data_IF_596846759047
#
_entry.id   IF_596846759047
#
_cell.length_a   1.000
_cell.length_b   1.000
_cell.length_c   1.000
_cell.angle_alpha   90.00
_cell.angle_beta   90.00
_cell.angle_gamma   90.00
#
_symmetry.space_group_name_H-M   'P 1'
#
loop_
_entity.id
_entity.type
_entity.pdbx_description
1 polymer ?
#
# COMPACT_ATOMS: atom_id res chain seq x y z
N UNK A 1 3.01 -10.21 3.80
CA UNK A 1 3.17 -11.37 4.81
C UNK A 1 4.22 -10.78 5.88
N UNK A 2 4.75 -10.90 6.78
CA UNK A 2 5.26 -10.28 7.96
C UNK A 2 5.87 -11.66 9.03
N UNK A 3 5.65 -12.81 8.28
CA UNK A 3 5.43 -14.06 9.11
C UNK A 3 4.83 -14.16 10.27
N UNK A 4 4.13 -13.08 11.74
CA UNK A 4 3.23 -13.57 12.38
C UNK A 4 1.50 -12.75 12.19
N UNK A 5 1.52 -12.03 10.78
CA UNK A 5 0.69 -11.23 10.32
C UNK A 5 0.52 -10.89 9.15
N UNK A 6 -0.73 -10.37 8.78
CA UNK A 6 -0.69 -10.01 7.54
C UNK A 6 -1.02 -7.94 7.53
N UNK A 7 0.31 -7.50 6.92
CA UNK A 7 -0.34 -6.21 6.53
C UNK A 7 -1.28 -6.41 4.70
N UNK A 8 -2.00 -5.26 4.80
CA UNK A 8 -2.83 -4.92 3.42
C UNK A 8 -2.39 -3.46 3.22
N UNK A 9 -1.75 -3.79 2.38
CA UNK A 9 -0.95 -2.32 1.66
C UNK A 9 -1.49 -1.81 0.41
N UNK A 10 -1.84 -0.59 0.38
CA UNK A 10 -3.06 0.09 -0.03
C UNK A 10 -2.10 1.39 -0.78
N UNK A 11 -1.83 1.67 -2.16
CA UNK A 11 -1.56 2.83 -2.92
C UNK A 11 -2.46 3.55 -3.41
N UNK A 12 -2.70 4.11 -3.15
CA UNK A 12 -3.89 5.37 -4.45
C UNK A 12 -2.98 5.93 -5.68
N UNK A 13 -3.55 5.50 -6.46
CA UNK A 13 -2.74 5.58 -7.75
C UNK A 13 -3.83 6.44 -9.33
N UNK A 14 -2.97 7.21 -10.05
CA UNK A 14 -3.90 7.67 -11.15
C UNK A 14 -3.62 7.14 -12.11
N UNK A 15 -4.35 6.37 -12.99
CA UNK A 15 -3.95 5.14 -13.98
C UNK A 15 -3.69 7.02 -15.48
N UNK A 16 -2.77 6.62 -16.18
CA UNK A 16 -2.62 7.62 -16.97
C UNK A 16 -2.49 6.82 -18.56
N UNK A 17 -3.43 7.56 -19.50
CA UNK A 17 -2.85 7.19 -20.85
C UNK A 17 -1.13 7.39 -21.41
N UNK A 18 -0.65 6.33 -22.22
CA UNK A 18 0.51 7.05 -22.59
C UNK A 18 0.67 8.16 -23.59
N UNK A 19 1.76 8.88 -23.14
CA UNK A 19 1.78 9.92 -24.41
C UNK A 19 2.14 9.56 -25.77
N UNK A 20 3.07 8.42 -25.78
CA UNK A 20 3.61 7.69 -27.10
C UNK A 20 3.55 6.36 -27.41
N UNK A 21 3.06 6.10 -28.85
CA UNK A 21 3.06 4.37 -29.13
C UNK A 21 3.94 3.75 -28.84
N UNK A 22 3.95 3.09 -27.65
CA UNK A 22 4.88 1.76 -27.59
C UNK A 22 5.38 0.52 -28.62
N UNK A 23 5.50 0.39 -29.81
CA UNK A 23 5.36 -0.53 -30.46
C UNK A 23 5.94 -1.83 -30.58
N UNK A 24 6.97 -2.33 -29.98
CA UNK A 24 7.65 -3.03 -29.67
C UNK A 24 7.45 -3.57 -28.68
N UNK A 25 6.46 -3.14 -27.35
CA UNK A 25 6.09 -3.98 -26.29
C UNK A 25 5.16 -4.79 -26.83
N UNK A 26 5.19 -5.99 -26.38
CA UNK A 26 4.56 -7.53 -27.25
C UNK A 26 3.37 -7.61 -25.66
N UNK A 27 2.78 -6.77 -25.09
CA UNK A 27 2.21 -6.99 -23.47
C UNK A 27 1.42 -5.75 -23.30
N UNK A 28 -0.30 -5.78 -23.01
CA UNK A 28 -0.77 -5.19 -22.45
C UNK A 28 -0.11 -4.49 -21.06
N UNK A 29 -0.45 -3.13 -20.58
CA UNK A 29 0.20 -2.37 -19.87
C UNK A 29 -0.84 -1.03 -19.39
N UNK A 30 -0.59 -0.85 -18.42
CA UNK A 30 -1.03 0.18 -17.57
C UNK A 30 0.25 1.72 -17.17
N UNK A 31 -0.09 3.14 -17.39
CA UNK A 31 1.04 3.44 -16.78
C UNK A 31 -0.24 4.14 -15.35
N UNK A 32 0.54 4.70 -14.57
CA UNK A 32 0.13 5.26 -13.34
C UNK A 32 0.81 6.18 -12.63
N UNK A 33 0.75 7.42 -12.35
CA UNK A 33 1.28 8.18 -11.40
C UNK A 33 0.47 8.05 -9.86
N UNK A 34 1.00 6.68 -8.93
CA UNK A 34 0.74 7.08 -7.68
C UNK A 34 1.34 8.43 -6.51
N UNK A 35 0.36 8.40 -5.58
CA UNK A 35 0.40 9.39 -4.52
C UNK A 35 1.11 9.46 -3.38
N UNK A 36 1.40 10.45 -2.66
CA UNK A 36 1.55 11.38 -3.34
C UNK A 36 2.62 11.76 -4.57
N UNK A 37 3.32 11.15 -4.80
CA UNK A 37 4.53 11.53 -5.40
C UNK A 37 5.34 10.21 -5.93
N UNK A 38 6.32 9.46 -6.76
CA UNK A 38 6.82 8.56 -7.09
C UNK A 38 7.79 8.50 -5.85
N UNK A 39 8.78 9.72 -5.34
CA UNK A 39 9.69 8.59 -4.60
C UNK A 39 8.87 8.81 -3.22
N UNK A 40 8.06 9.13 -3.10
CA UNK A 40 7.24 9.40 -1.77
C UNK A 40 6.52 7.80 -1.38
N UNK A 41 5.56 7.67 -2.51
CA UNK A 41 4.98 6.31 -2.30
C UNK A 41 5.60 4.89 -2.56
N UNK A 42 7.15 5.22 -3.36
CA UNK A 42 8.00 4.19 -3.75
C UNK A 42 8.62 4.03 -2.38
N UNK A 43 9.15 4.98 -1.75
CA UNK A 43 9.86 4.81 -0.21
C UNK A 43 8.75 3.98 0.77
N UNK A 44 7.69 4.66 0.84
CA UNK A 44 6.57 4.40 2.17
C UNK A 44 6.08 2.67 1.84
N UNK A 45 6.28 2.41 0.16
CA UNK A 45 5.85 1.15 0.20
C UNK A 45 6.88 0.13 0.27
N UNK A 46 8.17 0.70 0.22
CA UNK A 46 9.44 -0.34 0.75
C UNK A 46 9.45 -0.10 2.11
N UNK A 47 9.45 0.92 3.18
CA UNK A 47 9.28 0.92 4.59
C UNK A 47 8.19 0.01 4.92
N UNK A 48 7.15 -0.20 4.23
CA UNK A 48 5.60 -1.20 4.95
C UNK A 48 6.05 -2.50 4.53
N UNK A 49 7.02 -2.85 3.28
CA UNK A 49 7.37 -4.20 3.27
C UNK A 49 6.95 -5.07 2.29
N UNK A 50 6.09 -3.82 1.16
CA UNK A 50 5.26 -3.79 -0.29
C UNK A 50 5.86 -5.24 -1.09
N UNK A 51 4.87 -5.89 -1.53
CA UNK A 51 5.23 -7.15 -2.72
C UNK A 51 5.47 -5.76 -3.76
N UNK A 52 6.18 -6.98 -5.21
CA UNK A 52 6.64 -6.35 -6.54
C UNK A 52 4.92 -6.77 -7.43
N UNK A 53 4.21 -7.74 -6.93
CA UNK A 53 3.31 -8.37 -6.96
C UNK A 53 1.77 -7.31 -6.38
N UNK A 54 1.26 -6.75 -7.17
CA UNK A 54 -0.14 -6.18 -6.83
C UNK A 54 -1.28 -6.05 -7.83
N UNK A 55 -2.44 -6.13 -7.09
CA UNK A 55 -4.29 -5.85 -7.96
C UNK A 55 -4.29 -4.48 -8.04
N UNK A 56 -4.37 -3.94 -9.58
CA UNK A 56 -5.11 -2.81 -9.81
C UNK A 56 -6.10 -2.87 -9.91
N UNK A 57 -6.88 -1.86 -8.87
CA UNK A 57 -8.77 -1.90 -9.21
C UNK A 57 -8.41 -0.18 -9.71
N UNK A 58 -9.68 -0.41 -10.81
CA UNK A 58 -10.70 1.13 -11.04
C UNK A 58 -11.97 1.10 -10.46
N UNK A 59 -12.44 0.09 -9.52
CA UNK A 59 -13.78 0.12 -8.62
C UNK A 59 -13.35 0.63 -7.63
N UNK A 60 -12.61 -0.21 -6.69
CA UNK A 60 -13.01 0.08 -5.94
C UNK A 60 -11.61 1.21 -5.25
N UNK A 61 -12.17 1.92 -4.21
CA UNK A 61 -11.52 3.16 -3.26
C UNK A 61 -10.95 2.33 -2.34
N UNK A 62 -10.10 3.08 -1.53
CA UNK A 62 -9.64 2.75 0.00
C UNK A 62 -10.08 2.62 0.64
N UNK A 63 -11.31 3.65 0.85
CA UNK A 63 -12.84 3.22 2.22
C UNK A 63 -12.88 1.87 1.95
N UNK A 64 -13.05 1.32 0.73
CA UNK A 64 -13.70 -0.02 1.06
C UNK A 64 -12.63 -1.14 1.11
N UNK A 65 -11.54 -0.94 1.13
CA UNK A 65 -10.26 -1.65 1.71
C UNK A 65 -10.23 -1.59 2.89
N UNK A 66 -10.31 -0.46 3.51
CA UNK A 66 -10.38 -0.29 5.27
C UNK A 66 -11.50 -0.90 5.16
N UNK A 67 -12.81 -0.86 5.58
CA UNK A 67 -13.89 -1.76 5.97
C UNK A 67 -13.86 -3.36 5.77
N UNK A 68 -12.93 -3.80 4.86
CA UNK A 68 -12.61 -4.87 4.39
C UNK A 68 -11.12 -5.23 5.63
N UNK A 69 -10.19 -4.82 5.75
CA UNK A 69 -8.65 -5.02 6.46
C UNK A 69 -9.70 -5.04 7.87
N UNK A 70 -10.28 -3.48 8.54
CA UNK A 70 -10.98 -4.22 9.59
C UNK A 70 -12.03 -4.98 9.82
N UNK A 71 -12.95 -5.61 8.84
CA UNK A 71 -13.37 -6.72 9.08
C UNK A 71 -12.92 -8.11 9.15
N UNK A 72 -11.73 -7.81 8.75
CA UNK A 72 -10.88 -9.19 8.24
C UNK A 72 -10.00 -9.01 9.43
N UNK A 73 -9.93 -7.97 10.59
CA UNK A 73 -8.97 -7.88 11.57
C UNK A 73 -7.04 -7.87 11.18
N UNK A 74 -7.08 -7.73 9.71
CA UNK A 74 -6.00 -7.27 8.96
C UNK A 74 -5.05 -5.84 9.31
N UNK A 75 -4.30 -5.83 9.51
CA UNK A 75 -3.25 -4.48 9.49
C UNK A 75 -3.41 -3.69 8.08
N UNK A 76 -4.24 -2.91 8.08
CA UNK A 76 -4.30 -1.80 6.92
C UNK A 76 -2.84 -0.89 7.15
N UNK A 77 -2.21 -0.48 5.60
CA UNK A 77 -1.65 0.70 5.99
C UNK A 77 -1.54 1.28 4.53
N UNK A 78 -2.18 2.35 4.75
CA UNK A 78 -2.73 3.46 3.27
C UNK A 78 -1.84 4.41 2.59
N UNK A 79 -1.03 4.70 1.57
CA UNK A 79 -0.46 5.93 0.93
C UNK A 79 -0.91 5.85 -0.28
N UNK A 80 -1.24 7.64 0.13
CA UNK A 80 -2.11 8.64 -0.79
C UNK A 80 -1.59 9.72 -1.13
N UNK A 81 -2.05 10.48 -1.10
CA UNK A 81 -1.87 12.05 -1.19
C UNK A 81 -1.38 13.14 0.15
N UNK A 82 -1.81 12.82 1.03
CA UNK A 82 -0.88 13.34 2.61
C UNK A 82 -0.42 12.47 3.12
N UNK A 83 0.16 11.62 2.96
CA UNK A 83 1.25 10.26 3.08
C UNK A 83 2.64 11.24 3.34
N UNK A 84 3.00 11.33 4.59
CA UNK A 84 4.61 11.86 4.72
C UNK A 84 5.12 11.04 5.54
N UNK A 85 6.51 10.39 4.32
CA UNK A 85 7.01 9.86 5.43
C UNK A 85 7.84 9.49 6.64
N UNK A 86 7.90 10.65 7.51
CA UNK A 86 8.27 10.57 8.88
C UNK A 86 6.99 10.07 9.70
N UNK A 87 5.75 10.60 9.44
CA UNK A 87 4.66 10.14 10.30
C UNK A 87 4.43 9.03 9.93
N UNK A 88 4.43 8.41 8.83
CA UNK A 88 4.41 7.07 8.13
C UNK A 88 5.28 5.99 8.57
N UNK A 89 6.56 6.62 8.91
CA UNK A 89 7.33 5.13 9.86
C UNK A 89 7.11 4.95 11.13
N UNK A 90 6.57 6.39 12.01
CA UNK A 90 5.71 6.40 12.91
C UNK A 90 4.54 5.52 13.52
N UNK A 91 3.60 5.68 12.08
CA UNK A 91 2.54 4.82 12.24
C UNK A 91 3.04 2.93 11.88
N UNK A 92 3.95 2.89 10.94
CA UNK A 92 4.30 1.91 11.13
C UNK A 92 4.87 0.90 12.43
N UNK A 93 6.01 1.81 13.31
CA UNK A 93 6.03 0.87 14.24
C UNK A 93 5.25 0.80 15.74
N UNK A 94 4.27 1.93 15.34
CA UNK A 94 2.79 1.80 16.09
C UNK A 94 1.51 0.44 15.90
N UNK A 95 1.67 0.61 14.39
CA UNK A 95 1.36 -0.66 13.72
C UNK A 95 1.95 -2.35 14.67
N UNK A 96 3.16 -2.19 14.10
CA UNK A 96 3.66 -3.24 14.92
C UNK A 96 3.99 -3.61 16.19
N UNK A 97 3.63 -2.87 17.45
CA UNK A 97 3.51 -2.74 18.39
C UNK A 97 1.71 -3.06 18.82
N UNK A 98 0.76 -2.29 18.21
CA UNK A 98 -0.08 -2.70 18.36
C UNK A 98 -0.27 -4.68 18.53
N UNK A 99 -0.19 -4.94 17.00
CA UNK A 99 -0.13 -6.23 16.64
C UNK A 99 0.73 -7.09 17.27
N UNK A 100 1.73 -6.89 18.33
CA UNK A 100 2.64 -8.03 18.88
C UNK A 100 1.98 -7.95 20.30
N UNK A 101 1.13 -6.62 20.29
CA UNK A 101 0.85 -6.97 22.07
C UNK A 101 -0.68 -7.55 21.83
N UNK A 102 -1.25 -7.05 20.36
CA UNK A 102 -2.62 -8.08 20.38
C UNK A 102 -2.83 -9.36 20.37
N UNK A 103 -1.89 -9.67 20.39
CA UNK A 103 -1.07 -11.07 20.27
C UNK A 103 -0.72 -11.83 21.66
N UNK A 104 -0.85 -11.67 22.61
CA UNK A 104 -0.80 -11.40 23.72
C UNK A 104 0.50 -11.31 24.27
N UNK A 105 0.90 -10.70 25.68
CA UNK A 105 2.40 -10.62 26.28
C UNK A 105 2.23 -11.94 26.42
N UNK A 106 3.14 -12.82 25.72
CA UNK A 106 4.07 -13.98 26.44
C UNK A 106 5.13 -13.42 27.14
N UNK A 107 4.47 -13.60 28.72
CA UNK A 107 5.26 -13.84 29.39
C UNK A 107 6.57 -14.95 29.61
#
# INVERSE_FOLDING_TARGET
>A
DLGNRHRFLVNEVECVAPEHALPLLPVARVLWKPLPDLKTATAAWIYAGGAHHTVLSYALTSEHLEDFAEMARIELSVIDDETRLRSYKTELRQADLYFHLAQGIQG
#
